data_IF_300199017540
#
_entry.id   IF_300199017540
#
_cell.length_a   1.000
_cell.length_b   1.000
_cell.length_c   1.000
_cell.angle_alpha   90.00
_cell.angle_beta   90.00
_cell.angle_gamma   90.00
#
_symmetry.space_group_name_H-M   'P 1'
#
loop_
_entity.id
_entity.type
_entity.pdbx_description
1 polymer ?
#
# COMPACT_ATOMS: atom_id res chain seq x y z
N UNK A 1 -16.78 5.50 11.60
CA UNK A 1 -15.39 5.18 10.71
C UNK A 1 -15.74 4.81 9.20
N UNK A 2 -14.87 5.63 8.18
CA UNK A 2 -15.08 5.92 6.89
C UNK A 2 -15.58 4.26 6.72
N UNK A 3 -15.29 3.40 7.00
CA UNK A 3 -15.44 1.87 6.16
C UNK A 3 -16.70 1.56 6.47
N UNK A 4 -17.20 1.59 7.88
CA UNK A 4 -18.78 1.74 8.44
C UNK A 4 -19.62 2.49 7.26
N UNK A 5 -19.75 3.70 7.29
CA UNK A 5 -20.13 4.79 6.33
C UNK A 5 -19.85 4.05 4.84
N UNK A 6 -18.93 3.79 4.29
CA UNK A 6 -19.07 3.20 3.01
C UNK A 6 -20.33 1.47 2.81
N UNK A 7 -20.40 0.92 3.65
CA UNK A 7 -21.07 0.02 3.60
C UNK A 7 -22.35 0.44 3.75
N UNK A 8 -22.78 1.77 4.96
CA UNK A 8 -23.91 1.97 5.22
C UNK A 8 -24.86 2.89 3.66
N UNK A 9 -23.46 3.27 2.96
CA UNK A 9 -24.04 3.86 1.52
C UNK A 9 -24.00 3.01 0.68
N UNK A 10 -23.66 2.03 0.21
CA UNK A 10 -23.50 0.60 -0.39
C UNK A 10 -22.29 0.72 -1.54
N UNK A 11 -21.37 1.61 -0.95
CA UNK A 11 -20.27 2.20 -1.74
C UNK A 11 -19.44 0.41 -2.13
N UNK A 12 -18.97 0.40 -3.24
CA UNK A 12 -18.76 -0.68 -4.14
C UNK A 12 -16.93 -0.47 -3.82
N UNK A 13 -16.25 -1.67 -4.27
CA UNK A 13 -14.77 -1.37 -4.46
C UNK A 13 -13.67 -2.17 -3.84
N UNK A 14 -12.78 -2.90 -4.18
CA UNK A 14 -11.15 -3.39 -3.75
C UNK A 14 -10.77 -2.25 -2.68
N UNK A 15 -10.26 -2.30 -2.07
CA UNK A 15 -8.87 -1.38 -0.99
C UNK A 15 -7.58 -1.75 -1.57
N UNK A 16 -6.77 -0.56 -1.18
CA UNK A 16 -5.24 -0.77 -1.71
C UNK A 16 -4.44 0.11 -0.48
N UNK A 17 -3.42 -0.60 -0.22
CA UNK A 17 -2.39 0.42 1.09
C UNK A 17 -1.03 0.48 0.20
N UNK A 18 -0.02 0.75 -0.39
CA UNK A 18 0.96 1.71 -1.15
C UNK A 18 1.35 1.67 0.06
N UNK A 19 2.99 0.90 0.12
CA UNK A 19 3.58 1.12 1.19
C UNK A 19 3.16 0.70 2.88
N UNK A 20 3.47 -1.32 2.98
CA UNK A 20 3.03 -1.75 3.93
C UNK A 20 3.89 -2.31 4.98
N UNK A 21 5.42 -2.18 4.43
CA UNK A 21 6.41 -2.62 5.74
C UNK A 21 5.77 -3.70 6.54
N UNK A 22 5.64 -3.77 7.52
CA UNK A 22 4.89 -4.99 8.84
C UNK A 22 3.83 -5.06 8.57
N UNK A 23 2.70 -4.50 8.28
CA UNK A 23 1.75 -4.50 7.80
C UNK A 23 0.80 -4.31 9.14
N UNK A 24 1.15 -3.35 10.11
CA UNK A 24 0.26 -2.60 11.13
C UNK A 24 -0.98 -2.47 10.72
N UNK A 25 -1.03 -0.85 9.83
CA UNK A 25 -1.93 -0.27 9.12
C UNK A 25 -2.80 -0.92 8.18
N UNK A 26 -2.33 -1.92 7.78
CA UNK A 26 -3.03 -2.82 6.57
C UNK A 26 -3.97 -4.01 7.60
N UNK A 27 -3.44 -4.34 8.57
CA UNK A 27 -3.97 -5.00 9.47
C UNK A 27 -5.37 -4.43 9.75
N UNK A 28 -5.26 -3.12 10.25
CA UNK A 28 -6.90 -2.24 10.60
C UNK A 28 -7.74 -2.32 9.25
N UNK A 29 -7.04 -2.31 8.44
CA UNK A 29 -7.83 -2.05 6.85
C UNK A 29 -8.54 -3.42 6.62
N UNK A 30 -7.95 -4.77 6.78
CA UNK A 30 -7.94 -5.97 6.56
C UNK A 30 -9.67 -6.17 7.57
N UNK A 31 -9.27 -5.77 9.20
CA UNK A 31 -10.08 -5.78 9.92
C UNK A 31 -11.90 -5.05 9.06
N UNK A 32 -11.75 -4.06 8.66
CA UNK A 32 -12.45 -2.92 8.44
C UNK A 32 -13.27 -3.29 7.50
N UNK A 33 -12.56 -4.03 6.36
CA UNK A 33 -13.32 -4.08 5.07
C UNK A 33 -12.63 -5.85 4.75
N UNK A 34 -13.54 -6.63 5.58
CA UNK A 34 -13.31 -8.26 5.93
C UNK A 34 -13.58 -8.89 4.55
N UNK A 35 -14.71 -8.43 3.93
CA UNK A 35 -15.07 -9.08 2.33
C UNK A 35 -14.59 -8.52 0.96
N UNK A 36 -13.66 -7.73 1.30
CA UNK A 36 -13.20 -6.49 0.22
C UNK A 36 -11.83 -7.29 -0.37
N UNK A 37 -11.58 -7.14 -2.03
CA UNK A 37 -10.05 -7.62 -2.26
C UNK A 37 -9.37 -6.16 -1.44
N UNK A 38 -8.11 -7.07 -1.40
CA UNK A 38 -7.13 -5.99 -0.66
C UNK A 38 -6.11 -6.32 -1.21
N UNK A 39 -5.28 -5.06 -2.08
CA UNK A 39 -4.23 -4.88 -3.05
C UNK A 39 -3.29 -4.66 -1.83
N UNK A 40 -2.27 -4.86 -1.58
CA UNK A 40 -0.90 -4.52 -0.59
C UNK A 40 0.23 -4.19 -1.53
N UNK A 41 0.85 -3.45 -1.69
CA UNK A 41 2.19 -3.06 -3.06
C UNK A 41 2.94 -2.05 -1.97
N UNK A 42 3.96 -3.42 -1.90
CA UNK A 42 5.49 -3.01 -1.31
C UNK A 42 6.59 -3.66 -1.92
N UNK A 43 7.61 -3.54 -1.61
CA UNK A 43 8.89 -4.16 -2.15
C UNK A 43 9.49 -4.91 -1.40
N UNK A 44 9.09 -5.15 -0.35
CA UNK A 44 9.64 -6.05 0.81
C UNK A 44 10.60 -6.35 1.07
N UNK A 45 11.46 -4.84 0.12
CA UNK A 45 13.25 -4.64 0.30
C UNK A 45 13.50 -3.34 1.44
N UNK A 46 12.31 -2.47 2.09
CA UNK A 46 12.66 -1.11 2.14
C UNK A 46 12.77 -0.18 1.08
N UNK A 47 13.20 0.82 1.12
CA UNK A 47 12.93 1.97 0.23
C UNK A 47 14.36 1.58 -1.12
N UNK A 48 13.62 2.09 -2.16
CA UNK A 48 14.75 1.76 -3.59
C UNK A 48 16.02 3.15 -3.09
N UNK A 49 17.10 2.63 -3.40
CA UNK A 49 18.41 3.23 -3.67
C UNK A 49 18.02 4.38 -4.77
N UNK A 50 17.07 4.09 -5.90
CA UNK A 50 16.66 5.27 -6.85
C UNK A 50 15.88 6.38 -6.32
N UNK A 51 15.14 6.30 -5.24
CA UNK A 51 14.17 6.89 -4.72
C UNK A 51 14.57 8.00 -3.78
N UNK A 52 15.79 7.13 -2.85
CA UNK A 52 16.49 8.08 -1.94
C UNK A 52 17.50 8.79 -2.74
N UNK A 53 18.06 8.34 -3.92
CA UNK A 53 19.09 9.56 -4.91
C UNK A 53 18.24 10.69 -5.66
N UNK A 54 16.62 10.70 -5.87
CA UNK A 54 15.53 11.34 -6.02
C UNK A 54 15.25 12.49 -5.21
N UNK A 55 15.38 11.87 -3.79
CA UNK A 55 14.77 12.55 -2.55
C UNK A 55 16.16 14.04 -2.00
N UNK A 56 17.21 13.19 -1.99
CA UNK A 56 18.59 13.67 -1.95
C UNK A 56 19.13 14.60 -2.98
N UNK A 57 18.80 14.30 -4.28
CA UNK A 57 18.92 15.72 -5.46
C UNK A 57 17.66 16.86 -5.75
N UNK A 58 16.34 16.29 -4.48
CA UNK A 58 15.61 17.91 -4.17
C UNK A 58 15.80 18.25 -3.06
N UNK A 59 17.05 17.58 -2.54
CA UNK A 59 17.81 18.48 -0.91
C UNK A 59 16.89 17.98 0.29
N UNK A 60 16.61 17.23 -0.10
CA UNK A 60 15.48 16.40 1.37
C UNK A 60 16.49 15.90 1.99
N UNK A 61 16.46 15.73 3.55
CA UNK A 61 17.73 14.91 4.20
C UNK A 61 16.89 13.42 4.52
N UNK A 62 17.42 12.72 3.91
CA UNK A 62 16.84 11.21 4.32
C UNK A 62 17.81 10.45 5.73
N UNK A 63 16.60 10.37 6.47
CA UNK A 63 17.18 9.22 7.78
C UNK A 63 17.88 8.00 7.51
N UNK A 64 18.55 7.62 8.24
CA UNK A 64 18.80 6.26 8.48
C UNK A 64 17.62 5.44 8.57
N UNK A 65 16.88 5.37 7.99
CA UNK A 65 15.71 3.86 7.82
C UNK A 65 15.69 2.63 7.55
N UNK A 66 15.89 1.92 8.04
CA UNK A 66 16.24 0.55 7.14
C UNK A 66 14.68 -0.10 7.31
N UNK A 67 13.89 0.16 6.37
CA UNK A 67 12.13 -0.94 6.28
C UNK A 67 12.57 -1.97 6.19
N UNK A 68 13.52 -3.06 5.66
CA UNK A 68 13.68 -4.14 5.62
C UNK A 68 13.34 -5.21 6.29
N UNK A 69 13.13 -4.86 7.38
CA UNK A 69 12.76 -6.04 8.82
C UNK A 69 11.38 -6.50 8.50
N UNK A 70 11.10 -6.67 6.83
CA UNK A 70 9.17 -7.47 7.11
C UNK A 70 9.92 -8.43 5.69
N UNK A 71 8.89 -9.31 5.96
CA UNK A 71 8.54 -10.13 4.76
C UNK A 71 7.02 -10.34 4.60
N UNK A 72 6.34 -10.77 3.05
CA UNK A 72 5.14 -11.06 2.67
C UNK A 72 5.05 -11.86 3.76
N UNK A 73 5.04 -13.24 4.13
CA UNK A 73 4.79 -14.00 5.01
C UNK A 73 4.69 -13.30 6.63
N UNK A 74 5.32 -12.32 7.08
CA UNK A 74 5.05 -11.64 8.05
C UNK A 74 3.86 -10.47 7.66
N UNK A 75 3.58 -10.20 7.09
CA UNK A 75 2.47 -9.33 7.13
C UNK A 75 1.34 -10.24 6.60
N UNK A 76 0.86 -11.37 5.98
CA UNK A 76 0.10 -12.45 5.74
C UNK A 76 -0.48 -12.77 6.92
N UNK A 77 0.67 -12.85 7.65
CA UNK A 77 -0.07 -13.72 9.15
C UNK A 77 -1.01 -12.81 10.37
N UNK A 78 -0.27 -11.62 10.18
CA UNK A 78 -0.54 -10.73 10.76
C UNK A 78 -2.58 -10.47 10.48
N UNK A 79 -2.65 -10.67 8.86
CA UNK A 79 -4.14 -10.41 8.53
C UNK A 79 -5.09 -11.25 9.08
N UNK A 80 -6.17 -10.62 9.29
CA UNK A 80 -7.51 -11.61 9.89
C UNK A 80 -8.41 -12.41 8.71
N UNK A 81 -7.96 -11.56 7.37
CA UNK A 81 -8.62 -12.41 6.19
C UNK A 81 -7.53 -12.38 5.10
N UNK A 82 -6.76 -12.82 5.30
CA UNK A 82 -5.24 -13.48 4.39
C UNK A 82 -5.81 -13.92 2.91
N UNK A 83 -7.17 -14.35 3.23
CA UNK A 83 -7.31 -15.05 2.02
C UNK A 83 -8.07 -13.69 0.63
N UNK A 84 -8.11 -12.28 1.58
CA UNK A 84 -8.77 -11.11 0.66
C UNK A 84 -7.52 -10.29 0.23
N UNK A 85 -6.33 -10.80 0.87
CA UNK A 85 -5.04 -10.17 0.59
C UNK A 85 -4.27 -10.64 -0.47
N UNK A 86 -4.22 -9.73 -2.03
CA UNK A 86 -3.38 -9.92 -2.78
C UNK A 86 -1.87 -9.20 -2.82
N UNK A 87 -0.87 -9.69 -3.30
CA UNK A 87 0.42 -9.00 -2.90
C UNK A 87 0.98 -8.82 -3.78
N UNK A 88 1.22 -7.40 -3.78
CA UNK A 88 1.95 -6.89 -5.49
C UNK A 88 3.47 -6.74 -4.73
N UNK A 89 4.09 -7.47 -4.50
CA UNK A 89 5.82 -7.57 -4.29
C UNK A 89 6.24 -6.89 -5.81
N UNK A 90 6.82 -5.83 -5.20
CA UNK A 90 7.52 -4.98 -6.40
C UNK A 90 7.62 -3.40 -6.54
N UNK A 91 8.37 -2.74 -6.87
CA UNK A 91 7.67 -1.87 -6.78
C UNK A 91 6.27 -1.28 -8.15
N UNK A 92 6.34 0.05 -7.18
CA UNK A 92 4.68 0.89 -7.70
C UNK A 92 5.20 1.60 -8.56
N UNK A 93 4.66 2.03 -9.79
CA UNK A 93 3.21 1.69 -10.21
C UNK A 93 3.57 0.38 -11.09
N UNK A 94 4.71 -0.14 -11.60
CA UNK A 94 5.07 -1.39 -12.15
C UNK A 94 4.16 -2.94 -11.68
N UNK A 95 3.93 -3.12 -10.64
CA UNK A 95 3.18 -4.09 -9.75
C UNK A 95 1.68 -3.71 -9.93
N UNK A 96 1.24 -2.81 -10.27
CA UNK A 96 -0.31 -2.54 -10.76
C UNK A 96 -0.78 -2.80 -12.17
N UNK A 97 -0.14 -3.22 -13.11
CA UNK A 97 -0.58 -2.98 -14.72
C UNK A 97 -1.46 -4.08 -15.01
N UNK A 98 -1.83 -4.76 -14.01
CA UNK A 98 -2.76 -5.93 -14.20
C UNK A 98 -3.95 -5.85 -13.30
N UNK A 99 -4.17 -4.86 -12.57
CA UNK A 99 -5.11 -4.06 -12.02
C UNK A 99 -6.03 -3.27 -12.84
N UNK A 100 -7.74 -4.10 -12.93
CA UNK A 100 -8.58 -3.78 -13.23
C UNK A 100 -9.96 -3.86 -12.21
N UNK A 101 -9.65 -3.16 -11.24
CA UNK A 101 -10.44 -2.57 -10.56
C UNK A 101 -10.80 -1.28 -9.60
N UNK A 102 -12.33 -0.98 -9.53
CA UNK A 102 -12.36 0.10 -8.34
C UNK A 102 -12.09 0.06 -7.53
N UNK A 103 -11.88 1.43 -6.57
CA UNK A 103 -11.61 1.01 -5.35
C UNK A 103 -12.07 2.31 -4.63
N UNK A 104 -12.49 1.57 -3.01
CA UNK A 104 -13.87 2.50 -2.15
C UNK A 104 -12.18 3.33 -1.25
N UNK A 105 -11.46 2.30 -0.93
CA UNK A 105 -10.16 3.17 -0.06
C UNK A 105 -8.52 2.73 -0.24
N UNK A 106 -8.02 3.47 -0.83
CA UNK A 106 -6.64 3.56 -0.64
C UNK A 106 -5.77 4.35 0.19
N UNK A 107 -4.86 3.56 0.80
CA UNK A 107 -3.71 3.85 1.53
C UNK A 107 -2.33 4.46 0.99
N UNK A 108 -2.45 5.73 0.90
CA UNK A 108 -0.89 5.94 0.04
C UNK A 108 0.43 6.36 1.22
N UNK A 109 1.32 5.39 1.49
CA UNK A 109 1.48 5.52 2.73
C UNK A 109 3.38 5.31 2.71
N UNK A 110 3.67 5.24 1.04
CA UNK A 110 4.90 5.27 0.75
C UNK A 110 6.39 5.84 1.13
N UNK A 111 5.60 6.97 2.04
CA UNK A 111 7.21 8.31 2.65
C UNK A 111 7.93 9.32 1.74
N UNK A 112 7.98 8.77 0.62
CA UNK A 112 9.21 9.16 -0.65
C UNK A 112 7.96 10.01 -1.58
N UNK A 113 8.52 11.16 -2.26
CA UNK A 113 7.96 11.94 -3.24
C UNK A 113 7.06 11.08 -4.24
N UNK A 114 8.23 10.21 -4.73
CA UNK A 114 7.50 9.94 -6.16
C UNK A 114 6.76 8.62 -6.05
N UNK A 115 6.73 7.60 -5.18
CA UNK A 115 5.91 6.83 -5.15
C UNK A 115 4.96 7.10 -4.46
N UNK A 116 4.20 8.18 -3.94
CA UNK A 116 3.29 8.85 -3.58
C UNK A 116 2.61 9.53 -4.80
N UNK A 117 3.44 10.65 -5.59
CA UNK A 117 2.85 11.07 -7.02
C UNK A 117 2.66 9.82 -7.76
N UNK A 118 3.30 8.48 -8.15
CA UNK A 118 2.87 7.79 -8.93
C UNK A 118 1.80 6.65 -8.17
N UNK A 119 1.35 6.94 -6.94
CA UNK A 119 0.23 6.64 -6.42
C UNK A 119 -1.01 7.18 -6.61
N UNK A 120 -0.63 8.80 -6.49
CA UNK A 120 -2.22 9.80 -7.26
C UNK A 120 -2.45 9.57 -8.16
N UNK A 121 -1.26 9.38 -9.42
CA UNK A 121 -1.47 9.09 -11.44
C UNK A 121 -1.99 7.90 -11.10
N UNK A 122 -2.55 6.82 -10.63
CA UNK A 122 -2.75 5.73 -10.68
C UNK A 122 -4.02 5.88 -10.51
N UNK A 123 -3.98 5.93 -8.80
CA UNK A 123 -5.49 5.66 -8.09
C UNK A 123 -6.68 6.76 -8.45
N UNK A 124 -6.10 8.01 -8.77
CA UNK A 124 -6.89 9.04 -8.83
C UNK A 124 -6.23 9.77 -10.59
N UNK A 125 -6.48 9.70 -11.74
CA UNK A 125 -6.36 9.82 -12.72
C UNK A 125 -7.24 10.67 -13.08
#
# INVERSE_FOLDING_TARGET
MFAEEAYTLGLVGSVAEVGVYQGAFAEMINICFPDRKFYLFDTFEGFSPKDIQEELNQGIAFGNQDFKNTSVQRVLYRMKHPDKCIIKKGYFPATAVDIDDDFVFISLDADLYAPILSGLEFFYP
#
